data_IF_364988659563
#
_entry.id   IF_364988659563
#
_cell.length_a   1.000
_cell.length_b   1.000
_cell.length_c   1.000
_cell.angle_alpha   90.00
_cell.angle_beta   90.00
_cell.angle_gamma   90.00
#
_symmetry.space_group_name_H-M   'P 1'
#
loop_
_entity.id
_entity.type
_entity.pdbx_description
1 polymer ?
#
# COMPACT_ATOMS: atom_id res chain seq x y z
N UNK A 1 -0.26 18.64 -19.37
CA UNK A 1 -0.32 18.37 -17.81
C UNK A 1 1.44 17.76 -18.01
N UNK A 2 1.98 17.72 -16.57
CA UNK A 2 3.66 17.71 -17.45
C UNK A 2 3.26 16.32 -16.34
N UNK A 3 3.96 15.40 -17.11
CA UNK A 3 3.85 14.03 -17.01
C UNK A 3 4.84 13.48 -15.91
N UNK A 4 4.48 13.19 -14.72
CA UNK A 4 5.04 12.81 -13.59
C UNK A 4 6.09 11.84 -13.57
N UNK A 5 7.03 11.78 -13.17
CA UNK A 5 8.70 11.31 -12.84
C UNK A 5 8.03 9.97 -12.39
N UNK A 6 7.74 8.77 -13.08
CA UNK A 6 8.00 7.84 -12.31
C UNK A 6 9.04 7.23 -12.62
N UNK A 7 9.64 6.83 -10.99
CA UNK A 7 10.99 6.43 -10.36
C UNK A 7 10.93 4.88 -10.60
N UNK A 8 10.85 4.27 -11.61
CA UNK A 8 11.29 3.07 -11.89
C UNK A 8 12.69 2.79 -11.35
N UNK A 9 13.11 2.32 -10.13
CA UNK A 9 13.89 1.89 -9.91
C UNK A 9 14.25 0.11 -9.93
N UNK A 10 15.27 -0.48 -10.70
CA UNK A 10 15.46 -1.77 -11.19
C UNK A 10 14.10 -2.37 -11.03
N UNK A 11 13.01 -1.70 -12.25
CA UNK A 11 12.05 -2.42 -12.61
C UNK A 11 10.90 -2.68 -11.66
N UNK A 12 11.06 -1.92 -10.71
CA UNK A 12 9.65 -2.09 -9.82
C UNK A 12 9.10 -0.67 -9.43
N UNK A 13 7.53 -0.75 -10.17
CA UNK A 13 7.01 0.46 -9.51
C UNK A 13 7.01 1.18 -8.04
N UNK A 14 7.94 2.20 -7.59
CA UNK A 14 7.67 2.27 -6.28
C UNK A 14 6.57 3.83 -6.01
N UNK A 15 5.36 3.82 -6.66
CA UNK A 15 4.63 4.75 -6.62
C UNK A 15 3.39 3.52 -6.90
N UNK A 16 3.37 3.07 -7.59
CA UNK A 16 2.62 1.49 -6.95
C UNK A 16 2.37 0.90 -6.27
N UNK A 17 3.99 0.28 -5.77
CA UNK A 17 3.71 -0.19 -4.05
C UNK A 17 3.34 0.82 -2.75
N UNK A 18 3.72 1.85 -2.93
CA UNK A 18 3.09 2.94 -2.05
C UNK A 18 1.98 2.69 -1.85
N UNK A 19 1.02 3.64 -3.02
CA UNK A 19 -0.47 3.82 -3.22
C UNK A 19 -1.01 2.39 -3.05
N UNK A 20 -0.82 0.84 -3.25
CA UNK A 20 -1.20 -0.29 -2.92
C UNK A 20 -1.09 -0.85 -1.17
N UNK A 21 0.18 -0.17 -0.82
CA UNK A 21 0.42 -0.50 0.72
C UNK A 21 -0.37 0.91 1.27
N UNK A 22 -0.49 1.60 1.07
CA UNK A 22 -1.15 3.05 1.93
C UNK A 22 -2.97 2.38 1.52
N UNK A 23 -3.35 1.97 0.62
CA UNK A 23 -5.08 1.23 0.51
C UNK A 23 -5.10 -0.03 0.91
N UNK A 24 -4.29 -0.68 1.00
CA UNK A 24 -4.53 -1.59 1.61
C UNK A 24 -4.14 -1.59 3.63
N UNK A 25 -3.61 -1.01 3.49
CA UNK A 25 -3.24 -0.36 5.56
C UNK A 25 -4.94 -0.09 5.85
N UNK A 26 -5.27 0.54 5.07
CA UNK A 26 -6.72 1.29 5.35
C UNK A 26 -8.03 0.69 5.25
N UNK A 27 -8.28 0.08 3.69
CA UNK A 27 -9.21 -0.62 3.46
C UNK A 27 -9.37 -2.15 4.63
N UNK A 28 -7.81 -2.71 5.07
CA UNK A 28 -7.91 -3.85 5.55
C UNK A 28 -7.45 -3.87 7.07
N UNK A 29 -5.80 -3.00 6.85
CA UNK A 29 -5.63 -2.79 8.44
C UNK A 29 -6.02 -2.15 9.67
N UNK A 30 -6.92 -1.28 9.13
CA UNK A 30 -7.53 -0.35 9.76
C UNK A 30 -8.79 -1.29 10.38
N UNK A 31 -9.87 -1.75 9.29
CA UNK A 31 -10.62 -2.83 9.82
C UNK A 31 -10.47 -4.13 10.80
N UNK A 32 -8.89 -4.67 10.62
CA UNK A 32 -8.47 -5.54 11.52
C UNK A 32 -8.56 -5.15 12.71
N UNK A 33 -7.56 -4.33 12.57
CA UNK A 33 -7.13 -3.37 14.16
C UNK A 33 -8.13 -3.49 14.85
N UNK A 34 -9.71 -3.04 14.64
CA UNK A 34 -10.91 -2.26 15.02
C UNK A 34 -11.22 -3.76 15.21
N UNK A 35 -11.55 -4.81 14.20
CA UNK A 35 -12.26 -6.14 14.76
C UNK A 35 -11.48 -6.88 16.25
N UNK A 36 -10.46 -6.78 16.09
CA UNK A 36 -9.54 -7.15 16.92
C UNK A 36 -9.73 -6.77 18.46
N UNK A 37 -10.04 -5.06 18.15
CA UNK A 37 -9.99 -4.46 19.92
C UNK A 37 -11.25 -4.77 20.57
N UNK A 38 -12.30 -5.24 19.81
CA UNK A 38 -13.60 -5.97 20.30
C UNK A 38 -13.15 -7.04 21.65
N UNK A 39 -12.15 -7.52 21.26
CA UNK A 39 -11.61 -9.14 21.76
C UNK A 39 -10.91 -8.55 23.20
N UNK A 40 -10.89 -7.41 23.65
CA UNK A 40 -9.85 -6.84 24.67
C UNK A 40 -10.53 -5.40 25.16
N UNK A 41 -10.51 -5.77 26.64
CA UNK A 41 -10.59 -4.49 27.59
C UNK A 41 -9.68 -3.03 27.17
N UNK A 42 -9.52 -2.41 26.65
CA UNK A 42 -8.95 -0.86 26.37
C UNK A 42 -9.76 0.26 26.77
N UNK A 43 -9.54 0.39 28.36
CA UNK A 43 -9.82 1.15 29.16
C UNK A 43 -8.95 2.73 28.59
N UNK A 44 -7.73 2.70 29.06
CA UNK A 44 -6.82 3.93 28.48
C UNK A 44 -6.87 4.48 27.45
N UNK A 45 -6.18 5.64 26.71
CA UNK A 45 -5.97 5.86 25.76
C UNK A 45 -4.35 5.25 25.18
N UNK A 46 -3.69 5.41 26.28
CA UNK A 46 -2.17 4.35 26.02
C UNK A 46 -2.35 2.86 26.00
N UNK A 47 -3.70 2.23 26.36
CA UNK A 47 -3.90 0.45 26.02
C UNK A 47 -4.06 0.90 24.54
N UNK A 48 -5.29 1.43 24.10
CA UNK A 48 -5.64 1.69 22.58
C UNK A 48 -4.50 2.23 21.99
N UNK A 49 -3.61 3.06 21.85
CA UNK A 49 -2.27 3.11 21.37
C UNK A 49 -1.33 2.38 20.74
N UNK A 50 -1.23 1.68 22.60
CA UNK A 50 0.01 0.25 21.80
C UNK A 50 -0.69 -0.61 21.53
N UNK A 51 -1.93 -1.16 21.69
CA UNK A 51 -2.60 -2.47 21.05
C UNK A 51 -2.73 -1.92 19.40
N UNK A 52 -2.88 -0.93 19.23
CA UNK A 52 -2.97 -0.12 17.64
C UNK A 52 -1.56 -0.36 16.93
N UNK A 53 -0.59 -0.18 17.53
CA UNK A 53 0.93 -0.60 17.15
C UNK A 53 1.19 -1.95 17.06
N UNK A 54 0.89 -2.63 18.40
CA UNK A 54 1.50 -4.18 18.18
C UNK A 54 0.85 -5.34 17.38
N UNK A 55 -0.44 -4.26 17.15
CA UNK A 55 -1.42 -5.18 15.87
C UNK A 55 -1.35 -4.64 14.59
N UNK A 56 -0.70 -3.65 14.49
CA UNK A 56 -0.83 -2.70 13.20
C UNK A 56 0.57 -3.05 12.27
N UNK A 57 1.51 -3.15 13.32
CA UNK A 57 3.16 -3.13 12.96
C UNK A 57 3.48 -4.91 12.27
N UNK A 58 3.04 -5.64 12.57
CA UNK A 58 3.16 -6.79 11.88
C UNK A 58 2.20 -7.03 10.87
N UNK A 59 0.80 -6.18 10.92
CA UNK A 59 0.41 -6.73 9.75
C UNK A 59 0.95 -5.15 8.31
N UNK A 60 1.23 -4.33 8.88
CA UNK A 60 1.80 -3.09 8.01
C UNK A 60 3.42 -4.04 7.48
N UNK A 61 3.63 -4.37 8.12
CA UNK A 61 5.08 -5.48 7.56
C UNK A 61 4.93 -6.35 6.74
N UNK A 62 4.06 -7.16 7.05
CA UNK A 62 3.61 -8.23 6.34
C UNK A 62 3.28 -7.83 4.83
N UNK A 63 2.11 -6.80 5.03
CA UNK A 63 1.33 -5.87 3.42
C UNK A 63 2.90 -5.34 3.03
N UNK A 64 3.80 -4.61 3.63
CA UNK A 64 4.91 -3.95 2.66
C UNK A 64 5.69 -5.05 1.59
N UNK A 65 6.05 -6.14 2.64
CA UNK A 65 6.66 -7.33 1.98
C UNK A 65 5.94 -8.04 1.06
N UNK A 66 4.37 -8.27 1.33
CA UNK A 66 4.27 -9.23 0.06
C UNK A 66 3.49 -8.24 -1.17
N UNK A 67 3.35 -6.91 -0.80
CA UNK A 67 3.04 -5.84 -2.00
C UNK A 67 5.14 -5.94 -2.51
N UNK A 68 5.93 -5.49 -1.85
CA UNK A 68 7.23 -5.43 -2.64
C UNK A 68 7.70 -6.36 -3.69
N UNK A 69 7.17 -7.84 -2.74
CA UNK A 69 7.74 -8.93 -3.65
C UNK A 69 6.39 -9.43 -4.77
N UNK A 70 5.30 -9.01 -4.37
CA UNK A 70 4.46 -9.11 -5.63
C UNK A 70 4.80 -8.44 -7.21
N UNK A 71 5.22 -6.85 -6.61
CA UNK A 71 5.61 -6.22 -7.29
C UNK A 71 6.96 -6.15 -8.24
N UNK A 72 7.84 -6.80 -7.40
CA UNK A 72 8.98 -7.95 -8.33
C UNK A 72 8.89 -9.15 -8.95
N UNK A 73 7.78 -9.68 -8.96
CA UNK A 73 7.12 -10.30 -9.89
C UNK A 73 6.43 -10.71 -10.56
N UNK A 74 5.70 -9.19 -10.87
CA UNK A 74 4.75 -9.22 -11.71
C UNK A 74 5.00 -8.20 -12.94
N UNK A 75 6.03 -7.25 -12.29
CA UNK A 75 6.17 -5.89 -13.21
C UNK A 75 5.04 -5.15 -12.80
N UNK A 76 4.65 -5.47 -11.63
CA UNK A 76 3.42 -4.39 -11.18
C UNK A 76 3.72 -2.77 -11.57
N UNK A 77 3.35 -2.15 -12.42
CA UNK A 77 3.62 -1.47 -13.28
C UNK A 77 2.78 -0.62 -14.51
N UNK A 78 2.83 -1.42 -15.33
CA UNK A 78 2.47 -1.58 -16.89
C UNK A 78 1.51 -1.47 -17.62
N UNK A 79 0.57 -0.87 -16.08
CA UNK A 79 -0.87 -0.88 -16.36
C UNK A 79 -1.05 0.64 -16.83
N UNK A 80 -0.39 1.29 -17.03
CA UNK A 80 -0.45 2.42 -17.84
C UNK A 80 0.02 2.37 -19.07
N UNK A 81 -1.35 2.00 -20.23
CA UNK A 81 -1.53 2.56 -21.32
C UNK A 81 -1.97 3.60 -21.33
N UNK A 82 -0.96 4.43 -21.69
CA UNK A 82 -1.00 5.84 -22.23
C UNK A 82 -2.09 6.04 -23.61
N UNK A 83 -2.97 6.45 -22.83
CA UNK A 83 -4.07 6.83 -23.82
C UNK A 83 -4.13 7.38 -25.06
N UNK A 84 -2.83 8.52 -24.77
CA UNK A 84 -2.76 9.39 -25.98
C UNK A 84 -1.63 8.31 -26.96
N UNK A 85 -1.21 7.34 -26.71
CA UNK A 85 -0.23 6.68 -27.52
C UNK A 85 -0.84 7.46 -29.40
N UNK A 86 -1.54 7.71 -30.03
CA UNK A 86 -2.19 7.83 -31.17
C UNK A 86 -2.76 9.17 -31.65
N UNK A 87 -2.35 10.33 -31.92
CA UNK A 87 -2.57 11.20 -32.69
C UNK A 87 -1.17 12.14 -32.79
N UNK A 88 -0.10 12.05 -33.84
CA UNK A 88 -0.06 13.40 -35.33
C UNK A 88 1.22 12.41 -35.83
N UNK A 89 0.85 11.51 -36.57
CA UNK A 89 1.60 11.72 -37.89
C UNK A 89 0.90 12.82 -38.58
N UNK A 90 1.65 14.04 -39.03
CA UNK A 90 2.02 14.87 -40.11
C UNK A 90 3.23 14.99 -40.53
#
# INVERSE_FOLDING_TARGET
MQPVEEVEVEGVDYGWVMQTTFVVTILVGAPVVAVLSLFVTLESWGARAAFAVRVGAPIWFLTAVTVAVYARRTEAGDGYSDPDGDSDEE
#
